data_IF_288992033208
#
_entry.id   IF_288992033208
#
_cell.length_a   1.000
_cell.length_b   1.000
_cell.length_c   1.000
_cell.angle_alpha   90.00
_cell.angle_beta   90.00
_cell.angle_gamma   90.00
#
_symmetry.space_group_name_H-M   'P 1'
#
loop_
_entity.id
_entity.type
_entity.pdbx_description
1 polymer ?
#
# COMPACT_ATOMS: atom_id res chain seq x y z
N UNK A 1 -16.57 -69.93 32.66
CA UNK A 1 -16.63 -69.21 34.24
C UNK A 1 -16.44 -67.68 34.53
N UNK A 2 -17.30 -66.99 34.71
CA UNK A 2 -17.49 -65.81 35.30
C UNK A 2 -17.84 -64.34 33.82
N UNK A 3 -18.85 -64.10 33.81
CA UNK A 3 -19.01 -62.95 33.37
C UNK A 3 -19.01 -61.50 33.79
N UNK A 4 -18.94 -60.87 33.23
CA UNK A 4 -18.58 -59.12 34.04
C UNK A 4 -19.02 -57.94 32.99
N UNK A 5 -20.33 -57.76 33.48
CA UNK A 5 -21.24 -56.81 32.72
C UNK A 5 -20.23 -55.89 32.93
N UNK A 6 -20.06 -54.46 32.38
CA UNK A 6 -19.67 -53.11 31.49
C UNK A 6 -20.77 -52.13 31.16
N UNK A 7 -21.42 -51.41 31.82
CA UNK A 7 -22.62 -49.88 31.92
C UNK A 7 -22.07 -49.23 30.59
N UNK A 8 -22.87 -49.28 29.53
CA UNK A 8 -22.59 -48.37 28.79
C UNK A 8 -23.28 -47.01 29.99
N UNK A 9 -22.59 -45.61 29.68
CA UNK A 9 -22.78 -44.76 30.29
C UNK A 9 -22.62 -43.65 28.56
N UNK A 10 -24.02 -43.32 28.38
CA UNK A 10 -24.05 -42.46 27.08
C UNK A 10 -23.89 -41.05 27.49
N UNK A 11 -22.43 -40.20 27.38
CA UNK A 11 -22.72 -38.94 27.67
C UNK A 11 -23.03 -37.66 26.28
N UNK A 12 -24.10 -37.60 26.31
CA UNK A 12 -24.24 -36.29 25.49
C UNK A 12 -24.22 -35.00 25.48
N UNK A 13 -22.73 -34.75 24.30
CA UNK A 13 -22.15 -33.74 23.95
C UNK A 13 -22.93 -32.88 23.79
N UNK A 14 -23.47 -32.01 23.93
CA UNK A 14 -24.20 -30.34 23.89
C UNK A 14 -23.46 -29.24 23.28
N UNK A 15 -23.30 -29.81 21.61
CA UNK A 15 -22.27 -28.93 21.20
C UNK A 15 -22.58 -27.46 20.98
N UNK A 16 -22.53 -26.22 21.99
CA UNK A 16 -22.49 -24.99 21.97
C UNK A 16 -21.94 -24.65 20.76
N UNK A 17 -22.33 -24.82 19.40
CA UNK A 17 -22.04 -23.82 18.57
C UNK A 17 -21.89 -22.24 18.84
N UNK A 18 -20.96 -22.01 19.33
CA UNK A 18 -20.55 -20.26 19.48
C UNK A 18 -19.45 -19.58 18.25
N UNK A 19 -20.75 -19.00 17.68
CA UNK A 19 -20.91 -18.33 16.34
C UNK A 19 -19.64 -17.41 16.68
N UNK A 20 -18.40 -17.57 16.62
CA UNK A 20 -17.17 -16.75 16.79
C UNK A 20 -17.11 -15.56 15.46
N UNK A 21 -17.20 -14.85 15.47
CA UNK A 21 -17.41 -13.55 14.13
C UNK A 21 -16.01 -13.56 13.45
N UNK A 22 -16.31 -14.12 11.84
CA UNK A 22 -15.05 -14.51 11.20
C UNK A 22 -13.85 -13.12 11.40
N UNK A 23 -14.44 -11.98 11.83
CA UNK A 23 -13.54 -10.98 12.53
C UNK A 23 -12.12 -11.45 12.96
N UNK A 24 -12.33 -12.45 13.70
CA UNK A 24 -11.11 -12.90 15.01
C UNK A 24 -10.54 -13.98 14.23
N UNK A 25 -10.87 -14.23 13.23
CA UNK A 25 -9.71 -15.24 12.33
C UNK A 25 -8.93 -14.39 11.65
N UNK A 26 -9.55 -13.18 11.21
CA UNK A 26 -8.05 -12.58 10.37
C UNK A 26 -6.86 -11.56 11.32
N UNK A 27 -6.74 -11.84 12.19
CA UNK A 27 -6.47 -11.15 13.67
C UNK A 27 -5.47 -11.81 14.47
N UNK A 28 -5.30 -12.88 14.53
CA UNK A 28 -4.74 -13.55 15.25
C UNK A 28 -4.70 -15.17 15.12
N UNK A 29 -4.13 -15.85 14.36
CA UNK A 29 -3.43 -17.53 14.86
C UNK A 29 -2.12 -16.59 15.77
N UNK A 30 -1.74 -17.65 16.65
CA UNK A 30 -0.36 -17.77 17.37
C UNK A 30 0.52 -18.33 16.64
N UNK A 31 1.50 -17.92 15.53
CA UNK A 31 2.79 -18.22 14.97
C UNK A 31 2.77 -17.45 13.19
N UNK A 32 3.02 -16.40 13.30
CA UNK A 32 2.73 -15.72 11.93
C UNK A 32 2.15 -14.41 12.13
N UNK A 33 3.21 -13.46 12.58
CA UNK A 33 2.83 -12.28 12.28
C UNK A 33 2.15 -11.14 11.06
N UNK A 34 1.02 -11.80 10.97
CA UNK A 34 0.08 -10.70 9.71
C UNK A 34 0.91 -9.22 10.15
N UNK A 35 1.85 -8.95 10.33
CA UNK A 35 2.33 -7.52 10.60
C UNK A 35 1.27 -7.29 9.98
N UNK A 36 0.47 -6.28 10.61
CA UNK A 36 -0.46 -4.66 9.21
C UNK A 36 0.93 -3.96 9.12
N UNK A 37 1.50 -4.50 8.04
CA UNK A 37 2.39 -4.01 7.23
C UNK A 37 0.89 -3.15 6.52
N UNK A 38 0.68 -1.87 6.37
CA UNK A 38 0.10 -1.09 5.79
C UNK A 38 1.11 -1.50 4.00
N UNK A 39 -0.21 -1.26 3.23
CA UNK A 39 0.26 -1.25 1.64
C UNK A 39 2.10 -0.64 1.77
N UNK A 40 3.08 -0.92 1.02
CA UNK A 40 4.30 -0.24 0.78
C UNK A 40 3.91 0.92 1.10
N UNK A 41 4.22 1.87 1.63
CA UNK A 41 4.82 3.33 1.75
C UNK A 41 5.61 3.33 0.69
N UNK A 42 5.05 3.31 -0.74
CA UNK A 42 6.10 3.63 -1.75
C UNK A 42 6.59 4.85 -1.92
N UNK A 43 7.70 4.54 -1.26
CA UNK A 43 8.74 6.15 -1.37
C UNK A 43 9.44 6.15 -2.73
N UNK A 44 9.02 7.58 -3.43
CA UNK A 44 9.48 7.52 -4.38
C UNK A 44 10.92 8.67 -4.17
N UNK A 45 11.67 8.58 -3.46
CA UNK A 45 12.56 8.91 -3.14
C UNK A 45 13.77 7.80 -3.32
N UNK A 46 15.40 8.63 -3.10
CA UNK A 46 16.55 7.23 -2.74
C UNK A 46 16.61 6.48 -4.39
N UNK A 47 16.86 5.09 -4.48
CA UNK A 47 16.87 4.42 -5.44
C UNK A 47 15.59 4.62 -6.41
N UNK A 48 14.26 4.63 -6.24
CA UNK A 48 13.46 4.60 -6.79
C UNK A 48 13.03 6.19 -7.43
N UNK A 49 13.66 7.35 -6.96
CA UNK A 49 13.81 8.63 -7.44
C UNK A 49 14.83 8.82 -8.05
N UNK A 50 15.64 8.30 -8.48
CA UNK A 50 16.98 7.62 -9.57
C UNK A 50 16.13 6.90 -10.77
N UNK A 51 15.20 6.91 -10.86
CA UNK A 51 14.86 5.80 -12.24
C UNK A 51 14.25 7.27 -13.13
N UNK A 52 13.64 8.04 -12.17
CA UNK A 52 13.04 9.16 -13.19
C UNK A 52 13.73 10.70 -13.95
N UNK A 53 15.17 10.42 -13.65
CA UNK A 53 16.22 11.39 -14.32
C UNK A 53 16.27 12.35 -14.31
N UNK A 54 16.12 13.07 -15.04
CA UNK A 54 15.72 14.25 -15.24
C UNK A 54 14.57 14.52 -14.78
N UNK A 55 13.48 14.23 -14.26
CA UNK A 55 12.26 14.80 -14.70
C UNK A 55 11.74 14.93 -12.60
N UNK A 56 12.17 15.64 -12.13
CA UNK A 56 12.24 15.76 -10.62
C UNK A 56 10.95 16.64 -9.99
N UNK A 57 9.94 16.89 -11.10
CA UNK A 57 8.56 17.41 -10.67
C UNK A 57 7.99 16.90 -12.28
N UNK A 58 6.64 16.21 -11.16
CA UNK A 58 5.69 15.73 -11.94
C UNK A 58 4.08 15.55 -11.14
N UNK A 59 3.37 15.30 -12.10
CA UNK A 59 2.36 14.32 -12.03
C UNK A 59 1.68 12.87 -12.25
N UNK A 60 1.08 12.20 -12.17
CA UNK A 60 0.74 11.46 -12.76
C UNK A 60 -0.50 10.20 -12.09
N UNK A 61 -1.14 9.50 -13.24
CA UNK A 61 -2.56 8.73 -12.37
C UNK A 61 -1.69 7.39 -12.69
N UNK A 62 -1.51 6.33 -11.72
CA UNK A 62 -0.80 5.56 -11.72
C UNK A 62 -1.30 4.52 -11.25
N UNK A 63 -1.09 3.09 -12.14
CA UNK A 63 -1.89 1.68 -11.69
C UNK A 63 -0.64 0.73 -11.38
N UNK A 64 -0.64 0.48 -9.88
CA UNK A 64 -0.02 -0.72 -9.58
C UNK A 64 -0.20 -2.05 -9.69
N UNK A 65 -0.03 -2.62 -10.69
CA UNK A 65 0.05 -4.62 -10.62
C UNK A 65 0.85 -5.30 -9.86
N UNK A 66 0.38 -5.98 -8.55
CA UNK A 66 0.73 -7.44 -8.20
C UNK A 66 0.27 -8.50 -8.34
N UNK A 67 0.93 -9.56 -8.57
CA UNK A 67 0.92 -10.69 -8.43
C UNK A 67 -0.08 -11.09 -7.26
N UNK A 68 -1.53 -11.77 -7.56
CA UNK A 68 -2.10 -12.11 -6.28
C UNK A 68 -1.69 -13.38 -5.48
N UNK A 69 -1.95 -13.51 -4.54
CA UNK A 69 -1.73 -14.24 -4.03
C UNK A 69 -1.86 -15.87 -4.19
N UNK A 70 -0.84 -16.73 -3.92
CA UNK A 70 -0.37 -18.24 -4.22
C UNK A 70 -1.15 -18.06 -5.87
N UNK A 71 -0.51 -17.24 -6.84
CA UNK A 71 -0.79 -17.17 -8.32
C UNK A 71 -2.15 -17.35 -8.12
N UNK A 72 -2.56 -16.35 -7.70
CA UNK A 72 -3.93 -16.05 -8.21
C UNK A 72 -3.91 -14.96 -9.14
N UNK A 73 -5.30 -14.06 -9.77
CA UNK A 73 -5.46 -12.78 -10.78
C UNK A 73 -4.41 -11.90 -9.99
N UNK A 74 -3.73 -11.27 -10.88
CA UNK A 74 -2.95 -10.08 -10.98
C UNK A 74 -4.12 -8.81 -9.97
N UNK A 75 -3.69 -8.49 -9.12
CA UNK A 75 -4.18 -7.69 -8.19
C UNK A 75 -4.05 -6.02 -9.17
N UNK A 76 -4.89 -5.05 -9.22
CA UNK A 76 -4.24 -3.92 -9.87
C UNK A 76 -5.02 -2.85 -8.96
N UNK A 77 -4.40 -1.71 -8.45
CA UNK A 77 -4.61 -0.70 -7.53
C UNK A 77 -4.55 0.97 -8.08
N UNK A 78 -5.76 1.56 -8.80
CA UNK A 78 -5.42 2.53 -9.44
C UNK A 78 -4.67 4.18 -8.10
N UNK A 79 -3.74 4.79 -8.58
CA UNK A 79 -3.92 6.18 -7.80
C UNK A 79 -3.75 7.45 -8.37
N UNK A 80 -3.06 8.03 -7.48
CA UNK A 80 -2.10 9.49 -8.03
C UNK A 80 -0.41 9.40 -7.91
N UNK A 81 -0.07 10.47 -8.19
CA UNK A 81 1.42 10.41 -7.54
C UNK A 81 1.58 11.71 -7.81
N UNK A 82 2.24 13.12 -7.36
CA UNK A 82 3.20 14.06 -7.47
C UNK A 82 4.18 14.16 -6.67
N UNK A 83 5.36 14.59 -7.63
CA UNK A 83 6.64 14.80 -6.64
C UNK A 83 7.00 16.17 -7.41
N UNK A 84 7.64 16.73 -6.13
CA UNK A 84 8.57 17.72 -5.89
C UNK A 84 9.34 18.29 -5.07
N UNK A 85 10.50 18.72 -5.26
CA UNK A 85 11.51 19.29 -4.56
C UNK A 85 11.81 17.58 -3.76
N UNK A 86 11.88 17.04 -4.24
CA UNK A 86 12.39 15.48 -3.16
C UNK A 86 11.02 15.45 -2.97
N UNK A 87 9.92 15.48 -2.73
CA UNK A 87 8.76 15.36 -1.98
C UNK A 87 8.12 14.33 -2.43
N UNK A 88 7.47 13.80 -2.10
CA UNK A 88 6.12 12.82 -3.09
C UNK A 88 4.94 12.85 -2.43
N UNK A 89 3.77 12.99 -2.81
CA UNK A 89 2.43 12.50 -2.27
C UNK A 89 2.00 11.33 -3.36
N UNK A 90 1.65 10.36 -2.76
CA UNK A 90 0.69 8.99 -3.32
C UNK A 90 -0.13 8.79 -2.40
N UNK A 91 -1.68 8.75 -3.85
CA UNK A 91 -2.80 8.42 -3.38
C UNK A 91 -3.06 6.79 -3.80
N UNK A 92 -3.54 6.08 -2.94
CA UNK A 92 -4.19 4.70 -3.04
C UNK A 92 -5.78 4.78 -3.22
N UNK A 93 -6.60 4.05 -3.82
CA UNK A 93 -7.84 4.11 -4.15
C UNK A 93 -8.04 2.44 -3.96
N UNK A 94 -8.25 2.14 -3.04
CA UNK A 94 -8.59 0.60 -3.32
C UNK A 94 -10.07 0.08 -2.65
N UNK A 95 -10.90 1.57 -2.96
CA UNK A 95 -12.21 1.01 -3.46
C UNK A 95 -12.36 0.97 -4.86
N UNK A 96 -11.44 1.15 -5.95
CA UNK A 96 -11.34 0.82 -7.24
C UNK A 96 -10.56 -0.55 -7.54
N UNK A 97 -9.55 -0.82 -6.58
CA UNK A 97 -8.92 -2.06 -6.56
C UNK A 97 -9.33 -2.87 -7.91
N UNK A 98 -9.09 -3.73 -8.84
CA UNK A 98 -9.49 -4.85 -9.46
C UNK A 98 -9.17 -6.05 -9.37
N UNK A 99 -9.51 -7.33 -9.35
CA UNK A 99 -8.68 -8.50 -8.77
C UNK A 99 -8.11 -8.76 -7.55
N UNK A 100 -7.54 -9.98 -7.28
CA UNK A 100 -6.56 -10.14 -6.00
C UNK A 100 -7.83 -10.92 -5.10
N UNK A 101 -8.33 -11.21 -5.38
CA UNK A 101 -9.73 -12.08 -4.60
C UNK A 101 -10.20 -11.29 -3.56
N UNK A 102 -10.42 -9.96 -3.60
CA UNK A 102 -10.75 -9.41 -2.21
C UNK A 102 -12.22 -9.27 -2.06
N UNK A 103 -12.95 -10.19 -0.64
CA UNK A 103 -14.13 -10.53 -0.43
C UNK A 103 -14.77 -8.67 -0.23
N UNK A 104 -16.09 -8.68 -1.62
CA UNK A 104 -16.85 -7.87 -1.47
C UNK A 104 -17.63 -7.07 -0.07
N UNK A 105 -17.35 -7.99 0.97
CA UNK A 105 -17.36 -7.77 2.66
C UNK A 105 -16.41 -6.77 2.85
N UNK A 106 -15.22 -7.28 2.24
CA UNK A 106 -13.95 -6.64 2.96
C UNK A 106 -14.02 -5.11 2.44
N UNK A 107 -14.13 -5.16 1.20
CA UNK A 107 -14.06 -4.01 0.20
C UNK A 107 -15.25 -2.66 0.95
N UNK A 108 -16.18 -3.43 1.01
CA UNK A 108 -17.26 -2.75 2.03
C UNK A 108 -16.98 -2.17 3.47
N UNK A 109 -16.55 -2.64 4.06
CA UNK A 109 -16.15 -2.63 5.62
C UNK A 109 -15.24 -1.70 5.75
N UNK A 110 -13.91 -1.97 4.72
CA UNK A 110 -13.10 -0.62 4.64
C UNK A 110 -13.84 0.84 3.98
N UNK A 111 -14.67 0.70 3.32
CA UNK A 111 -15.47 2.17 2.66
C UNK A 111 -15.92 2.00 4.10
N UNK A 112 -17.02 1.16 4.78
CA UNK A 112 -17.21 2.10 5.88
C UNK A 112 -16.52 2.22 7.16
N UNK A 113 -15.02 1.67 7.28
CA UNK A 113 -13.79 2.30 8.17
C UNK A 113 -13.26 3.81 7.47
N UNK A 114 -13.93 4.08 6.31
CA UNK A 114 -12.91 5.07 5.79
C UNK A 114 -11.38 4.92 5.31
N UNK A 115 -11.54 3.69 5.24
CA UNK A 115 -9.82 3.34 5.04
C UNK A 115 -9.88 3.07 3.58
N UNK A 116 -10.65 3.08 2.73
CA UNK A 116 -10.68 2.82 1.43
C UNK A 116 -9.92 3.60 0.49
N UNK A 117 -9.38 5.09 0.82
CA UNK A 117 -8.21 5.73 0.30
C UNK A 117 -7.34 6.01 1.23
N UNK A 118 -6.18 5.98 1.26
CA UNK A 118 -5.23 6.15 1.77
C UNK A 118 -4.09 6.78 0.86
N UNK A 119 -3.29 8.22 1.54
CA UNK A 119 -2.32 9.04 0.90
C UNK A 119 -1.27 9.13 1.96
N UNK A 120 0.10 8.72 1.19
CA UNK A 120 1.04 9.18 2.31
C UNK A 120 2.08 10.53 1.10
N UNK A 121 2.22 10.61 2.24
CA UNK A 121 3.13 12.34 1.76
C UNK A 121 4.61 11.95 2.27
N UNK A 122 5.23 12.16 1.71
CA UNK A 122 6.76 11.96 2.18
C UNK A 122 8.09 13.48 2.03
N UNK A 123 8.32 13.73 3.40
CA UNK A 123 8.64 14.72 3.31
C UNK A 123 10.19 14.43 3.93
N UNK A 124 11.47 13.48 2.91
CA UNK A 124 12.52 13.03 3.31
C UNK A 124 13.18 14.39 4.18
N UNK A 125 13.75 15.40 3.52
CA UNK A 125 14.65 16.52 4.47
C UNK A 125 14.15 16.70 5.49
N UNK A 126 12.67 16.66 5.92
CA UNK A 126 11.90 17.02 7.45
C UNK A 126 11.79 15.05 7.69
N UNK A 127 12.87 14.72 7.14
CA UNK A 127 12.50 12.82 7.85
C UNK A 127 11.46 12.93 8.32
N UNK A 128 10.26 12.74 7.69
CA UNK A 128 8.85 12.68 8.20
C UNK A 128 8.09 12.17 7.28
N UNK A 129 7.52 11.35 7.30
CA UNK A 129 6.27 10.65 6.20
C UNK A 129 4.77 10.90 7.05
N UNK A 130 4.75 10.97 6.67
CA UNK A 130 2.47 11.63 6.60
C UNK A 130 1.47 9.99 6.27
N UNK A 131 0.81 9.74 6.72
CA UNK A 131 -0.33 8.93 6.40
C UNK A 131 -1.67 9.19 6.88
N UNK A 132 -2.06 9.56 5.85
CA UNK A 132 -3.33 10.36 5.63
C UNK A 132 -4.66 9.85 5.11
N UNK A 133 -5.53 9.77 6.20
CA UNK A 133 -6.63 9.08 5.89
C UNK A 133 -7.93 9.67 5.21
N UNK A 134 -8.42 10.34 4.12
CA UNK A 134 -9.15 10.98 3.80
C UNK A 134 -10.82 10.93 4.30
N UNK A 135 -11.09 9.50 4.32
CA UNK A 135 -12.66 8.73 4.71
C UNK A 135 -12.48 9.09 6.70
N UNK A 136 -11.37 9.53 7.33
CA UNK A 136 -11.29 9.46 8.65
C UNK A 136 -11.38 10.68 8.89
N UNK A 137 -10.82 11.83 7.91
CA UNK A 137 -10.59 13.06 7.86
C UNK A 137 -9.15 13.12 9.29
N UNK A 138 -8.05 12.21 9.13
CA UNK A 138 -7.23 11.96 10.08
C UNK A 138 -6.03 11.88 9.43
N UNK A 139 -5.08 12.39 10.07
CA UNK A 139 -3.22 12.13 9.56
C UNK A 139 -2.44 11.47 10.78
N UNK A 140 -1.40 10.28 10.43
CA UNK A 140 -0.50 10.36 11.71
C UNK A 140 0.69 10.27 10.79
N UNK A 141 2.04 10.64 11.60
CA UNK A 141 3.18 10.63 11.08
C UNK A 141 3.34 8.65 11.53
N UNK A 142 3.96 8.29 10.20
CA UNK A 142 4.96 7.37 10.20
C UNK A 142 6.56 7.22 10.24
N UNK A 143 6.40 6.27 10.73
CA UNK A 143 8.06 6.07 10.66
C UNK A 143 8.16 5.36 9.30
N UNK A 144 9.84 5.91 8.75
CA UNK A 144 9.98 5.69 7.26
C UNK A 144 10.90 4.01 7.84
N UNK A 145 9.96 3.47 6.98
CA UNK A 145 10.45 2.00 6.82
C UNK A 145 11.95 1.70 6.30
N UNK A 146 11.78 2.49 5.51
CA UNK A 146 13.24 2.53 4.19
C UNK A 146 13.92 3.55 4.57
N UNK A 147 15.39 3.78 5.40
CA UNK A 147 15.48 5.22 5.89
C UNK A 147 16.49 5.64 4.33
N UNK A 148 16.78 4.66 3.02
CA UNK A 148 17.35 5.33 2.00
C UNK A 148 16.83 6.04 1.37
N UNK A 149 15.21 5.90 1.47
CA UNK A 149 14.56 6.85 0.80
C UNK A 149 14.33 8.56 1.49
N UNK A 150 15.02 8.48 2.20
CA UNK A 150 15.67 9.74 3.05
C UNK A 150 17.15 10.28 2.25
N UNK A 151 17.83 9.23 1.52
CA UNK A 151 19.00 9.93 1.00
C UNK A 151 18.66 10.76 0.36
N UNK A 152 19.62 11.59 -0.44
CA UNK A 152 19.55 12.48 -1.55
C UNK A 152 19.99 11.23 -2.79
N UNK A 153 18.96 11.50 -4.25
CA UNK A 153 19.25 10.70 -5.24
C UNK A 153 21.00 10.95 -5.78
N UNK A 154 21.61 12.04 -4.88
CA UNK A 154 23.24 11.62 -5.19
C UNK A 154 23.99 10.85 -4.95
N UNK A 155 23.23 10.20 -3.69
CA UNK A 155 24.20 9.05 -3.12
C UNK A 155 23.90 7.61 -4.09
N UNK A 156 22.67 7.66 -4.98
CA UNK A 156 23.15 6.85 -6.07
C UNK A 156 23.27 6.61 -7.33
N UNK A 157 23.95 5.84 -7.76
CA UNK A 157 24.86 5.60 -9.46
C UNK A 157 23.65 4.93 -9.78
N UNK A 158 23.21 5.16 -11.10
CA UNK A 158 22.03 4.47 -11.77
C UNK A 158 23.23 4.06 -13.08
N UNK A 159 22.85 2.37 -13.42
CA UNK A 159 23.35 2.09 -14.95
C UNK A 159 22.59 1.47 -15.70
N UNK A 160 22.27 1.70 -16.74
CA UNK A 160 21.11 1.41 -17.80
C UNK A 160 21.46 0.15 -18.83
N UNK A 161 21.00 -0.52 -19.34
CA UNK A 161 21.31 -1.36 -20.40
C UNK A 161 20.04 -1.73 -21.51
N UNK A 162 19.68 -1.19 -22.54
CA UNK A 162 18.98 -0.82 -23.41
C UNK A 162 18.72 -2.15 -24.06
N UNK A 163 17.23 -2.36 -23.69
CA UNK A 163 16.55 -3.97 -23.86
C UNK A 163 16.12 -4.25 -25.30
N UNK A 164 15.65 -3.25 -25.72
CA UNK A 164 14.84 -2.91 -26.91
C UNK A 164 14.28 -1.80 -27.05
N UNK A 165 12.87 -1.76 -28.12
CA UNK A 165 11.72 -0.85 -28.44
C UNK A 165 10.73 -1.27 -28.51
N UNK A 166 9.85 -0.26 -27.35
CA UNK A 166 7.99 -0.69 -27.49
C UNK A 166 7.43 0.42 -27.58
N UNK A 167 5.87 -0.16 -27.65
CA UNK A 167 5.02 1.19 -27.33
C UNK A 167 3.93 1.06 -25.85
N UNK A 168 4.23 1.56 -25.00
CA UNK A 168 3.54 1.72 -24.09
C UNK A 168 2.85 2.47 -23.69
N UNK A 169 1.48 2.42 -22.96
CA UNK A 169 0.44 3.59 -23.11
C UNK A 169 0.36 4.60 -24.36
N UNK A 170 0.47 4.16 -25.60
CA UNK A 170 0.65 4.89 -26.72
C UNK A 170 1.91 5.51 -27.21
N UNK A 171 2.95 5.54 -26.00
CA UNK A 171 4.06 6.38 -26.00
C UNK A 171 5.37 5.09 -27.01
N UNK A 172 5.81 5.54 -27.73
CA UNK A 172 7.24 5.08 -28.18
C UNK A 172 8.13 5.21 -26.80
N UNK A 173 8.79 3.81 -26.56
CA UNK A 173 9.78 3.62 -25.31
C UNK A 173 10.78 2.87 -25.71
N UNK A 174 11.95 2.99 -24.93
CA UNK A 174 13.03 2.59 -25.01
C UNK A 174 13.00 1.84 -23.40
N UNK A 175 12.92 0.29 -24.00
CA UNK A 175 12.50 -0.53 -22.43
C UNK A 175 14.39 -1.00 -22.24
N UNK A 176 14.95 -0.83 -20.82
CA UNK A 176 16.06 -0.53 -20.26
C UNK A 176 16.53 -1.62 -18.91
N UNK A 177 16.84 -2.15 -19.20
CA UNK A 177 17.60 -2.77 -17.75
C UNK A 177 18.07 -1.43 -17.09
N UNK A 178 17.81 -1.46 -15.70
CA UNK A 178 18.37 -0.38 -14.85
C UNK A 178 18.84 -1.01 -13.41
N UNK A 179 20.32 -0.71 -13.01
CA UNK A 179 20.52 -1.21 -11.77
C UNK A 179 21.36 0.09 -11.24
N UNK A 180 20.03 0.69 -9.89
CA UNK A 180 20.87 1.40 -9.05
C UNK A 180 21.61 1.01 -7.76
N UNK A 181 22.62 1.45 -7.70
CA UNK A 181 23.73 1.23 -6.20
C UNK A 181 23.73 2.37 -5.74
N UNK A 182 23.56 2.09 -4.44
CA UNK A 182 23.53 3.17 -3.21
C UNK A 182 25.37 2.99 -2.54
N UNK A 183 24.92 3.84 -1.93
CA UNK A 183 26.42 4.13 -1.37
C UNK A 183 27.43 2.95 -0.76
N UNK A 184 26.51 2.03 0.09
CA UNK A 184 26.77 0.74 0.64
C UNK A 184 27.57 -0.27 -0.27
N UNK A 185 26.98 -0.10 -1.58
CA UNK A 185 27.07 -0.89 -2.63
C UNK A 185 25.70 -2.11 -3.11
N UNK A 186 24.66 -1.44 -1.95
CA UNK A 186 23.59 -2.81 -2.50
C UNK A 186 22.75 -2.32 -3.82
N UNK A 187 22.13 -3.06 -4.51
CA UNK A 187 22.11 -3.45 -5.82
C UNK A 187 20.36 -3.38 -6.44
N UNK A 188 19.87 -2.42 -6.76
CA UNK A 188 18.65 -2.42 -7.25
C UNK A 188 18.29 -2.38 -8.45
N UNK A 189 17.95 -3.19 -8.89
CA UNK A 189 17.78 -3.76 -10.43
C UNK A 189 16.03 -3.96 -10.62
N UNK A 190 15.50 -2.79 -11.79
CA UNK A 190 14.37 -2.64 -12.53
C UNK A 190 14.76 -2.54 -13.92
N UNK A 191 13.20 -2.97 -14.72
CA UNK A 191 12.75 -3.12 -15.84
C UNK A 191 11.99 -1.47 -16.16
N UNK A 192 12.78 -0.92 -16.64
CA UNK A 192 12.33 0.71 -17.22
C UNK A 192 11.23 0.88 -18.67
N UNK A 193 10.90 1.55 -18.91
CA UNK A 193 10.06 2.05 -20.07
C UNK A 193 10.63 3.52 -19.89
N UNK A 194 10.93 4.00 -20.78
CA UNK A 194 11.64 5.69 -20.65
C UNK A 194 10.85 6.01 -22.27
N UNK A 195 10.06 6.85 -22.24
CA UNK A 195 9.24 7.09 -23.16
C UNK A 195 9.67 8.68 -23.88
N UNK A 196 10.15 8.48 -25.04
CA UNK A 196 11.13 9.60 -25.64
C UNK A 196 10.17 10.59 -26.45
N UNK A 197 8.89 10.47 -26.13
CA UNK A 197 8.09 12.07 -26.43
C UNK A 197 7.91 12.50 -25.03
N UNK A 198 8.31 11.99 -23.96
CA UNK A 198 7.93 12.37 -22.69
C UNK A 198 9.56 12.69 -21.97
N UNK A 199 10.75 12.85 -22.94
CA UNK A 199 11.70 13.83 -21.78
C UNK A 199 12.37 12.46 -20.96
N UNK A 200 11.91 11.52 -21.77
CA UNK A 200 12.66 9.69 -21.25
C UNK A 200 12.17 9.57 -19.75
N UNK A 201 11.08 9.98 -19.80
CA UNK A 201 10.24 9.66 -17.95
C UNK A 201 9.85 8.30 -18.20
N UNK A 202 10.18 7.54 -17.33
CA UNK A 202 9.38 6.00 -17.11
C UNK A 202 7.66 5.78 -16.92
N UNK A 203 7.29 5.48 -17.85
CA UNK A 203 5.78 5.40 -18.45
C UNK A 203 5.29 4.09 -17.80
N UNK A 204 6.45 3.17 -17.43
CA UNK A 204 6.50 1.48 -17.07
C UNK A 204 7.81 1.28 -16.44
N UNK A 205 7.65 1.04 -14.72
CA UNK A 205 8.60 0.40 -14.02
C UNK A 205 7.99 -1.04 -13.77
N UNK A 206 8.73 -2.18 -13.56
CA UNK A 206 8.50 -2.94 -13.00
C UNK A 206 9.95 -3.55 -12.58
N UNK A 207 9.45 -4.06 -11.12
CA UNK A 207 10.51 -4.44 -9.82
C UNK A 207 10.36 -5.97 -9.36
N UNK A 208 11.21 -6.34 -9.31
CA UNK A 208 11.28 -7.73 -8.50
C UNK A 208 11.49 -7.56 -6.72
N UNK A 209 10.39 -8.11 -5.90
CA UNK A 209 10.82 -8.39 -4.58
C UNK A 209 10.66 -9.94 -4.54
N UNK A 210 11.25 -10.30 -3.23
CA UNK A 210 11.14 -11.41 -2.50
C UNK A 210 10.13 -13.01 -3.65
N UNK A 211 10.67 -12.71 -5.27
CA UNK A 211 10.81 -13.09 -6.76
C UNK A 211 9.11 -13.16 -7.09
N UNK A 212 8.78 -12.02 -6.84
CA UNK A 212 7.07 -11.01 -7.15
C UNK A 212 7.32 -10.22 -7.76
N UNK A 213 7.01 -9.97 -8.99
CA UNK A 213 7.29 -8.44 -10.01
C UNK A 213 6.26 -8.07 -10.00
N UNK A 214 6.54 -6.89 -9.62
CA UNK A 214 5.36 -5.78 -9.03
C UNK A 214 5.47 -4.58 -10.22
N UNK A 215 4.70 -4.29 -10.91
CA UNK A 215 4.63 -3.51 -12.24
C UNK A 215 3.77 -2.11 -12.02
N UNK A 216 4.56 -0.89 -11.91
CA UNK A 216 3.89 0.51 -11.84
C UNK A 216 3.65 1.02 -13.23
N UNK A 217 2.58 1.80 -13.85
CA UNK A 217 2.46 2.19 -15.39
C UNK A 217 1.88 3.83 -14.29
N UNK A 218 2.83 4.49 -15.25
CA UNK A 218 2.50 6.00 -15.18
C UNK A 218 1.56 6.42 -16.35
N UNK A 219 0.36 7.12 -15.93
CA UNK A 219 -0.73 7.73 -17.28
C UNK A 219 -0.74 8.98 -16.62
N UNK A 220 -1.52 9.86 -18.23
CA UNK A 220 -1.56 11.03 -17.74
C UNK A 220 -0.76 12.16 -17.11
N UNK A 221 0.80 11.93 -17.64
CA UNK A 221 2.22 12.60 -17.31
C UNK A 221 2.27 13.71 -17.35
N UNK A 222 2.09 14.50 -16.50
CA UNK A 222 2.52 15.94 -16.24
C UNK A 222 3.61 16.31 -15.94
N UNK A 223 4.55 16.48 -16.51
CA UNK A 223 5.96 16.97 -16.51
C UNK A 223 6.22 18.79 -16.14
N UNK A 224 5.61 19.14 -14.85
CA UNK A 224 5.72 20.91 -14.38
C UNK A 224 5.34 20.65 -12.95
N UNK A 225 5.76 21.26 -12.24
CA UNK A 225 5.70 21.42 -10.76
C UNK A 225 4.55 21.36 -10.23
N UNK A 226 4.14 20.33 -9.42
CA UNK A 226 2.64 20.59 -8.69
C UNK A 226 2.60 21.47 -7.30
N UNK A 227 1.81 21.76 -7.19
CA UNK A 227 1.11 22.76 -6.41
C UNK A 227 1.78 22.26 -5.00
N UNK A 228 2.53 23.24 -3.89
CA UNK A 228 3.35 23.06 -2.83
C UNK A 228 2.26 22.48 -1.58
N UNK A 229 1.28 22.89 -1.85
CA UNK A 229 -0.07 22.74 -1.27
C UNK A 229 -0.61 20.65 -0.88
N UNK A 230 -0.11 19.99 -2.18
CA UNK A 230 -0.06 18.97 -2.25
C UNK A 230 0.77 17.71 -1.08
N UNK A 231 1.87 18.41 -0.83
CA UNK A 231 2.86 17.93 0.11
C UNK A 231 2.77 18.19 1.72
N UNK A 232 1.49 18.87 2.16
CA UNK A 232 1.11 19.28 3.28
C UNK A 232 -0.24 18.20 3.84
N UNK A 233 -0.17 18.05 5.15
CA UNK A 233 -1.54 17.24 5.17
C UNK A 233 -2.70 18.28 5.05
N UNK A 234 -4.07 17.69 5.13
CA UNK A 234 -5.18 18.40 4.70
C UNK A 234 -5.21 19.22 5.85
N UNK A 235 -5.63 20.66 5.83
CA UNK A 235 -6.53 21.64 6.84
C UNK A 235 -7.31 20.94 7.38
N UNK A 236 -7.67 21.25 8.91
CA UNK A 236 -9.17 20.38 9.09
C UNK A 236 -8.91 19.38 9.84
N UNK A 237 -8.03 18.45 9.02
CA UNK A 237 -8.25 16.65 9.98
C UNK A 237 -7.53 16.71 11.30
N UNK A 238 -7.81 15.52 11.45
CA UNK A 238 -7.22 15.35 13.03
C UNK A 238 -5.87 14.65 12.98
N UNK A 239 -4.75 15.67 13.33
CA UNK A 239 -3.41 14.85 13.77
C UNK A 239 -3.38 13.83 14.92
N UNK A 240 -2.75 12.80 15.05
CA UNK A 240 -2.43 11.51 15.91
C UNK A 240 -1.31 11.78 16.02
N UNK A 241 -0.54 11.44 17.44
CA UNK A 241 0.84 11.20 17.14
C UNK A 241 1.24 9.65 16.44
N UNK A 242 0.39 9.12 16.04
CA UNK A 242 0.63 7.86 15.49
C UNK A 242 0.13 6.85 14.91
N UNK A 243 0.17 6.48 13.91
CA UNK A 243 -0.61 5.63 12.95
C UNK A 243 -1.61 4.18 13.65
N UNK A 244 -0.56 3.75 15.18
CA UNK A 244 -1.72 2.91 16.22
C UNK A 244 -2.92 3.65 17.15
N UNK A 245 -2.35 5.01 17.09
CA UNK A 245 -3.21 5.74 18.18
C UNK A 245 -4.33 6.18 17.02
N UNK A 246 -4.21 6.34 15.96
CA UNK A 246 -5.28 6.75 15.03
C UNK A 246 -5.91 5.78 14.71
N UNK A 247 -5.33 4.20 14.37
CA UNK A 247 -6.49 2.50 14.14
C UNK A 247 -7.18 2.92 16.07
N UNK A 248 -6.86 2.70 17.13
CA UNK A 248 -7.24 2.80 18.06
C UNK A 248 -8.46 2.87 18.68
N UNK A 249 -8.32 4.59 17.94
CA UNK A 249 -9.77 5.70 18.20
C UNK A 249 -10.42 5.46 17.24
N UNK A 250 -10.43 4.88 15.76
CA UNK A 250 -11.55 4.47 15.01
C UNK A 250 -12.11 2.76 15.24
N UNK A 251 -11.29 2.07 15.65
CA UNK A 251 -11.69 1.06 16.21
C UNK A 251 -12.33 0.91 17.53
N UNK A 252 -12.35 1.93 18.88
CA UNK A 252 -12.77 2.27 19.73
C UNK A 252 -14.54 3.17 19.23
N UNK A 253 -14.52 3.65 18.38
CA UNK A 253 -15.32 4.66 17.62
C UNK A 253 -16.63 3.53 16.88
N UNK A 254 -16.13 2.51 16.45
CA UNK A 254 -16.54 1.44 15.71
C UNK A 254 -17.92 0.64 17.11
N UNK A 255 -17.05 -0.02 17.74
CA UNK A 255 -17.59 -0.61 19.06
C UNK A 255 -18.77 0.17 19.46
N UNK A 256 -18.20 1.33 20.00
CA UNK A 256 -19.16 2.79 20.49
C UNK A 256 -20.61 2.58 19.46
N UNK A 257 -20.64 3.08 18.30
CA UNK A 257 -21.81 2.52 17.37
C UNK A 257 -22.02 1.69 17.27
N UNK A 258 -21.40 0.37 17.30
CA UNK A 258 -22.26 -1.21 17.30
C UNK A 258 -22.88 -1.47 18.86
N UNK A 259 -22.77 -0.98 19.79
CA UNK A 259 -23.44 -1.32 20.82
C UNK A 259 -24.71 -0.51 21.00
N UNK A 260 -25.12 0.45 20.68
CA UNK A 260 -26.51 1.17 20.97
C UNK A 260 -27.37 0.15 19.84
N UNK A 261 -27.04 -0.48 19.41
CA UNK A 261 -28.44 -1.14 18.60
C UNK A 261 -28.51 -2.59 19.26
N UNK A 262 -28.49 -2.66 20.39
CA UNK A 262 -29.07 -3.45 21.46
C UNK A 262 -30.64 -2.94 22.09
N UNK A 263 -31.51 -3.89 21.56
CA UNK A 263 -33.02 -3.48 21.52
C UNK A 263 -32.86 -3.54 23.27
N UNK A 264 -33.98 -3.00 23.57
CA UNK A 264 -34.41 -2.73 25.13
C UNK A 264 -35.57 -4.33 25.39
N UNK A 265 -35.08 -4.79 26.15
CA UNK A 265 -36.34 -6.46 26.24
C UNK A 265 -37.89 -5.80 26.68
N UNK A 266 -37.96 -6.70 25.71
CA UNK A 266 -39.63 -5.81 25.41
C UNK A 266 -40.07 -6.64 26.66
N UNK A 267 -41.22 -5.90 27.49
CA UNK A 267 -41.74 -6.43 28.27
C UNK A 267 -42.99 -7.34 28.04
#
# INVERSE_FOLDING_TARGET
MLMKNHFKTLVTLVACMSVVPAFAQMMGGPRGGMGMGGPPALDFGGSMGKLFGNNPDFTADIEMQMPGRSGGETMTVPGKIAVADGKSRFEMDMANMKGGNMPAEAASQMKAMGMDQMVTISLPKEKTTYMVYPGLQAYAPVTMRNPEAAKPESDFKIETTELGKETVDGHPCVKNKAVVTDDQGNKHESTIWNATDLHNFPVKIETQEQGRTMTMLFKDVKLTKPDASLFEPPSGYKKYDSQMALMQDTMMKQMGRGGMMMHPPQQ
#
